data_IF_623263766957
#
_entry.id   IF_623263766957
#
_cell.length_a   1.000
_cell.length_b   1.000
_cell.length_c   1.000
_cell.angle_alpha   90.00
_cell.angle_beta   90.00
_cell.angle_gamma   90.00
#
_symmetry.space_group_name_H-M   'P 1'
#
loop_
_entity.id
_entity.type
_entity.pdbx_description
1 polymer ?
#
# COMPACT_ATOMS: atom_id res chain seq x y z
N UNK A 1 -15.73 -1.12 9.65
CA UNK A 1 -15.55 0.06 8.98
C UNK A 1 -17.43 1.04 9.04
N UNK A 2 -16.32 2.16 9.22
CA UNK A 2 -17.89 3.16 9.09
C UNK A 2 -18.38 3.37 7.93
N UNK A 3 -19.65 4.25 7.92
CA UNK A 3 -20.74 4.25 6.87
C UNK A 3 -19.68 5.26 5.89
N UNK A 4 -20.04 4.92 4.96
CA UNK A 4 -18.67 5.84 3.79
C UNK A 4 -17.70 4.92 3.56
N UNK A 5 -17.48 3.87 3.81
CA UNK A 5 -16.01 3.32 3.19
C UNK A 5 -16.42 2.91 1.66
N UNK A 6 -14.93 3.05 1.29
CA UNK A 6 -14.84 2.94 0.17
C UNK A 6 -15.27 1.74 -0.87
N UNK A 7 -15.39 0.65 -0.10
CA UNK A 7 -16.11 -0.57 -0.72
C UNK A 7 -16.94 -0.76 -0.36
N UNK A 8 -18.04 -1.38 -1.26
CA UNK A 8 -19.12 -2.64 -0.71
C UNK A 8 -18.90 -3.25 -0.22
N UNK A 9 -19.50 -3.92 0.96
CA UNK A 9 -19.02 -5.51 1.22
C UNK A 9 -19.71 -6.37 -0.10
N UNK A 10 -19.16 -7.77 0.15
CA UNK A 10 -18.02 -8.25 0.53
C UNK A 10 -16.74 -7.36 0.71
N UNK A 11 -16.02 -7.38 1.68
CA UNK A 11 -14.54 -6.43 2.12
C UNK A 11 -13.81 -7.11 1.56
N UNK A 12 -13.08 -7.57 0.20
CA UNK A 12 -12.08 -8.89 0.03
C UNK A 12 -10.87 -7.83 0.10
N UNK A 13 -10.30 -7.44 1.17
CA UNK A 13 -9.22 -6.33 1.10
C UNK A 13 -8.29 -7.16 2.06
N UNK A 14 -7.96 -8.12 3.03
CA UNK A 14 -7.21 -8.51 3.66
C UNK A 14 -6.91 -10.06 3.36
N UNK A 15 -5.56 -10.45 2.32
CA UNK A 15 -5.26 -11.89 2.21
C UNK A 15 -4.22 -12.46 3.15
N UNK A 16 -4.81 -13.55 4.31
CA UNK A 16 -3.75 -13.95 5.02
C UNK A 16 -3.22 -15.18 4.23
N UNK A 17 -1.50 -15.51 4.06
CA UNK A 17 -0.73 -16.43 3.70
C UNK A 17 -0.17 -17.29 4.41
N UNK A 18 0.28 -18.57 4.09
CA UNK A 18 0.95 -19.50 4.59
C UNK A 18 0.15 -19.72 5.83
N UNK A 19 0.40 -21.37 5.75
CA UNK A 19 -0.16 -22.58 6.41
C UNK A 19 0.67 -22.52 7.75
N UNK A 20 0.46 -22.81 8.94
CA UNK A 20 -1.00 -23.40 9.54
C UNK A 20 -2.07 -22.20 9.68
N UNK A 21 -1.30 -20.90 9.64
CA UNK A 21 -2.45 -19.37 10.46
C UNK A 21 -3.48 -19.06 9.64
N UNK A 22 -3.49 -18.96 8.03
CA UNK A 22 -4.25 -18.78 7.38
C UNK A 22 -5.17 -20.01 7.25
N UNK A 23 -5.39 -21.19 7.38
CA UNK A 23 -6.15 -22.06 6.99
C UNK A 23 -6.82 -22.02 8.50
N UNK A 24 -5.99 -22.10 9.80
CA UNK A 24 -6.79 -21.91 11.05
C UNK A 24 -7.33 -20.46 11.02
N UNK A 25 -7.42 -20.07 10.35
CA UNK A 25 -8.48 -18.29 10.23
C UNK A 25 -9.35 -19.05 9.31
N UNK A 26 -9.21 -19.29 8.08
CA UNK A 26 -10.53 -19.58 7.13
C UNK A 26 -11.65 -20.61 7.64
N UNK A 27 -11.25 -21.62 8.69
CA UNK A 27 -11.59 -23.20 9.43
C UNK A 27 -12.58 -22.46 10.99
N UNK A 28 -11.89 -21.59 11.37
CA UNK A 28 -12.75 -20.73 12.75
C UNK A 28 -13.29 -19.50 12.71
N UNK A 29 -13.10 -18.84 11.62
CA UNK A 29 -13.78 -17.15 10.97
C UNK A 29 -14.76 -17.56 10.05
N UNK A 30 -15.99 -17.92 10.01
CA UNK A 30 -17.11 -17.30 8.91
C UNK A 30 -16.78 -16.38 7.75
N UNK A 31 -15.94 -15.16 8.59
CA UNK A 31 -15.71 -13.91 7.70
C UNK A 31 -14.55 -14.30 6.61
N UNK A 32 -13.82 -15.35 6.85
CA UNK A 32 -13.02 -15.72 5.76
C UNK A 32 -13.00 -16.66 5.43
N UNK A 33 -12.55 -16.86 3.90
CA UNK A 33 -12.62 -18.17 3.31
C UNK A 33 -11.61 -18.33 2.49
N UNK A 34 -11.34 -19.88 2.06
CA UNK A 34 -9.98 -20.14 1.52
C UNK A 34 -10.00 -19.73 -0.12
N UNK A 35 -9.15 -19.49 -0.55
CA UNK A 35 -9.13 -18.97 -2.44
C UNK A 35 -8.03 -19.64 -2.49
N UNK A 36 -7.87 -19.64 -4.18
CA UNK A 36 -6.30 -20.20 -4.85
C UNK A 36 -5.83 -19.17 -5.51
N UNK A 37 -4.69 -19.21 -5.65
CA UNK A 37 -3.66 -18.52 -6.27
C UNK A 37 -4.37 -17.62 -6.77
N UNK A 38 -4.68 -17.91 -8.19
CA UNK A 38 -5.10 -17.54 -9.02
C UNK A 38 -6.66 -16.11 -8.70
N UNK A 39 -7.16 -16.65 -8.03
CA UNK A 39 -8.29 -15.84 -6.92
C UNK A 39 -7.58 -14.10 -6.63
N UNK A 40 -6.74 -14.83 -5.74
CA UNK A 40 -5.54 -13.94 -4.77
C UNK A 40 -5.02 -12.71 -5.93
N UNK A 41 -4.54 -13.44 -7.07
CA UNK A 41 -3.90 -12.73 -8.31
C UNK A 41 -5.03 -11.54 -8.70
N UNK A 42 -6.38 -11.83 -8.50
CA UNK A 42 -7.29 -11.09 -9.06
C UNK A 42 -7.97 -10.44 -8.44
N UNK A 43 -7.51 -10.13 -7.35
CA UNK A 43 -8.46 -9.34 -5.83
C UNK A 43 -6.83 -8.44 -5.63
N UNK A 44 -5.31 -8.96 -5.83
CA UNK A 44 -4.06 -7.94 -5.43
C UNK A 44 -4.88 -6.96 -6.79
N UNK A 45 -4.77 -7.30 -8.46
CA UNK A 45 -5.07 -6.65 -9.33
C UNK A 45 -6.29 -5.64 -9.25
N UNK A 46 -7.17 -6.39 -8.71
CA UNK A 46 -8.85 -5.22 -8.58
C UNK A 46 -8.57 -3.99 -7.52
N UNK A 47 -7.86 -5.06 -6.39
CA UNK A 47 -6.89 -3.74 -5.15
C UNK A 47 -6.45 -2.25 -5.95
N UNK A 48 -4.80 -2.99 -6.52
CA UNK A 48 -4.52 -1.64 -7.79
C UNK A 48 -5.52 -0.69 -8.30
N UNK A 49 -6.07 -1.24 -9.15
CA UNK A 49 -7.08 -0.49 -10.52
C UNK A 49 -7.98 0.46 -9.27
N UNK A 50 -7.96 -0.22 -8.34
CA UNK A 50 -9.05 0.84 -6.87
C UNK A 50 -7.57 2.24 -6.74
N UNK A 51 -6.57 2.14 -6.56
CA UNK A 51 -5.52 3.08 -5.91
C UNK A 51 -5.52 2.39 -4.53
N UNK A 52 -5.54 1.18 -4.05
CA UNK A 52 -4.94 0.76 -3.24
C UNK A 52 -3.75 0.30 -2.83
N UNK A 53 -3.15 1.05 -1.23
CA UNK A 53 -1.94 0.51 -0.62
C UNK A 53 -1.61 -0.68 -0.54
N UNK A 54 -0.85 -2.12 -1.18
CA UNK A 54 -0.39 -3.15 -1.33
C UNK A 54 0.69 -3.18 0.19
N UNK A 55 0.01 -3.56 1.37
CA UNK A 55 1.04 -3.42 2.32
C UNK A 55 1.44 -5.25 3.12
N UNK A 56 2.63 -5.71 2.85
CA UNK A 56 3.18 -6.87 3.68
C UNK A 56 2.97 -6.74 5.20
N UNK A 57 2.59 -7.31 5.19
CA UNK A 57 2.56 -7.66 7.25
C UNK A 57 2.94 -8.53 7.98
N UNK A 58 3.73 -8.82 8.89
CA UNK A 58 4.58 -9.44 8.88
C UNK A 58 4.31 -9.43 10.59
N UNK A 59 5.02 -10.42 11.74
CA UNK A 59 5.20 -9.90 13.24
C UNK A 59 6.46 -10.58 13.56
N UNK A 60 7.14 -10.21 14.81
CA UNK A 60 7.80 -11.12 16.09
C UNK A 60 7.53 -12.21 15.86
N UNK A 61 6.08 -12.19 16.54
CA UNK A 61 5.67 -13.17 17.67
C UNK A 61 5.48 -14.55 16.30
N UNK A 62 4.88 -14.22 15.21
CA UNK A 62 5.16 -15.21 14.03
C UNK A 62 6.25 -15.60 13.41
N UNK A 63 7.84 -15.27 14.02
CA UNK A 63 9.14 -15.25 13.93
C UNK A 63 9.46 -14.91 12.37
N UNK A 64 9.02 -13.56 12.44
CA UNK A 64 8.69 -12.87 11.27
C UNK A 64 8.38 -13.53 10.43
N UNK A 65 7.83 -14.52 10.13
CA UNK A 65 6.57 -15.10 8.60
C UNK A 65 5.92 -13.96 7.92
N UNK A 66 6.03 -13.96 7.02
CA UNK A 66 4.92 -13.11 5.88
C UNK A 66 3.36 -13.42 6.19
N UNK A 67 2.47 -12.87 6.71
CA UNK A 67 1.25 -13.62 7.25
C UNK A 67 0.19 -12.80 6.39
N UNK A 68 0.22 -11.73 5.89
CA UNK A 68 -0.91 -11.35 5.46
C UNK A 68 -0.29 -9.95 4.16
N UNK A 69 -0.92 -9.88 3.27
CA UNK A 69 -1.17 -8.64 2.14
C UNK A 69 -2.36 -7.54 2.41
N UNK A 70 -2.18 -6.83 2.86
CA UNK A 70 -3.36 -5.87 3.12
C UNK A 70 -3.66 -5.10 1.65
N UNK A 71 -4.71 -4.41 1.55
CA UNK A 71 -5.65 -3.62 0.19
C UNK A 71 -5.91 -2.76 0.81
N UNK A 72 -4.86 -1.31 1.41
CA UNK A 72 -5.59 -0.10 1.98
C UNK A 72 -5.92 1.00 1.25
N UNK A 73 -6.90 1.47 1.80
CA UNK A 73 -7.12 3.22 1.54
C UNK A 73 -6.77 4.08 3.15
N UNK A 74 -6.51 5.11 2.41
CA UNK A 74 -6.61 6.30 3.46
C UNK A 74 -8.24 6.46 4.02
N UNK A 75 -9.28 6.17 3.62
CA UNK A 75 -10.35 5.86 4.14
C UNK A 75 -10.66 5.37 4.86
N UNK A 76 -10.09 4.10 4.99
CA UNK A 76 -10.43 3.02 6.22
C UNK A 76 -9.27 2.55 6.70
N UNK A 77 -8.05 2.38 6.66
CA UNK A 77 -7.01 1.68 7.37
C UNK A 77 -6.38 2.50 8.00
N UNK A 78 -6.57 2.06 9.39
CA UNK A 78 -6.54 2.64 10.69
C UNK A 78 -4.78 3.56 10.42
N UNK A 79 -4.15 2.29 10.00
CA UNK A 79 -2.57 2.65 10.01
C UNK A 79 -2.79 4.10 9.07
N UNK A 80 -3.08 4.19 7.64
CA UNK A 80 -2.33 5.14 6.83
C UNK A 80 -3.39 6.00 7.76
N UNK A 81 -4.30 6.15 8.36
CA UNK A 81 -4.96 7.38 8.99
C UNK A 81 -3.96 8.13 9.83
N UNK A 82 -3.72 7.31 10.62
CA UNK A 82 -3.09 7.40 12.18
C UNK A 82 -1.64 8.03 11.25
N UNK A 83 -1.11 7.29 9.89
CA UNK A 83 0.12 8.19 9.55
C UNK A 83 -0.28 9.05 8.98
N UNK A 84 -0.89 9.54 9.00
CA UNK A 84 -1.37 10.89 8.06
C UNK A 84 -1.51 12.28 9.30
N UNK A 85 -2.24 11.39 9.92
CA UNK A 85 -2.56 12.21 11.75
C UNK A 85 -1.49 12.56 12.08
N UNK A 86 -0.63 12.00 11.83
CA UNK A 86 0.90 12.21 12.89
C UNK A 86 2.06 12.94 11.97
N UNK A 87 1.43 12.96 10.57
CA UNK A 87 2.43 13.45 9.67
C UNK A 87 3.99 12.63 9.40
N UNK A 88 3.61 11.37 9.45
CA UNK A 88 4.83 10.14 9.68
C UNK A 88 5.76 10.15 11.08
N UNK A 89 5.91 11.01 11.85
CA UNK A 89 6.13 11.37 13.00
C UNK A 89 6.54 10.19 13.82
N UNK A 90 5.58 9.48 13.69
CA UNK A 90 5.47 7.52 14.01
C UNK A 90 5.55 6.68 13.39
N UNK A 91 6.47 5.70 13.54
CA UNK A 91 7.10 5.07 12.39
C UNK A 91 5.59 3.63 12.68
N UNK A 92 4.66 3.82 12.56
CA UNK A 92 3.37 2.66 12.13
C UNK A 92 3.78 2.07 10.80
N UNK A 93 4.41 2.34 9.95
CA UNK A 93 4.78 1.36 8.67
C UNK A 93 5.86 2.31 7.94
N UNK A 94 6.77 0.86 7.48
CA UNK A 94 7.78 0.82 6.74
C UNK A 94 7.85 1.43 5.13
N UNK A 95 8.19 2.39 4.67
CA UNK A 95 8.45 2.63 3.14
C UNK A 95 9.11 1.25 2.79
N UNK A 96 8.56 1.64 1.12
CA UNK A 96 9.25 0.42 0.31
C UNK A 96 10.66 0.17 0.06
N UNK A 97 11.19 1.48 0.18
CA UNK A 97 12.99 1.55 -0.30
C UNK A 97 13.07 2.65 -1.23
N UNK A 98 11.63 3.25 -1.95
CA UNK A 98 11.61 4.25 -3.31
C UNK A 98 10.52 5.20 -2.95
N UNK A 99 10.89 6.36 -3.59
CA UNK A 99 10.00 7.17 -3.97
C UNK A 99 9.05 7.83 -4.92
N UNK A 100 8.40 8.58 -5.02
CA UNK A 100 7.74 8.77 -6.65
C UNK A 100 8.73 10.11 -6.91
N UNK A 101 8.76 9.92 -8.52
CA UNK A 101 9.30 11.12 -9.14
C UNK A 101 8.77 11.48 -10.21
N UNK A 102 8.67 12.81 -10.53
CA UNK A 102 7.98 13.49 -11.49
C UNK A 102 8.45 14.06 -12.46
N UNK A 103 8.04 13.31 -13.85
CA UNK A 103 9.42 13.90 -15.23
C UNK A 103 8.70 15.15 -15.83
N UNK A 104 9.49 16.06 -16.66
CA UNK A 104 9.29 17.30 -17.57
C UNK A 104 7.46 17.05 -17.63
N UNK A 105 6.94 15.71 -18.32
CA UNK A 105 5.75 15.87 -19.40
C UNK A 105 4.70 15.70 -18.40
N UNK A 106 4.84 15.76 -17.25
CA UNK A 106 3.99 16.03 -16.33
C UNK A 106 2.62 17.01 -16.47
N UNK A 107 1.37 16.59 -16.98
CA UNK A 107 0.49 17.71 -17.48
C UNK A 107 -0.30 18.43 -16.40
N UNK A 108 0.15 17.94 -15.32
CA UNK A 108 -0.42 19.00 -14.08
C UNK A 108 -1.90 18.84 -13.82
N UNK A 109 -2.15 17.77 -14.09
CA UNK A 109 -3.81 17.39 -14.13
C UNK A 109 -4.81 16.88 -12.64
N UNK A 110 -3.27 16.85 -11.43
CA UNK A 110 -3.75 16.74 -10.16
C UNK A 110 -4.43 15.15 -9.63
N UNK A 111 -4.33 13.93 -10.95
CA UNK A 111 -4.76 13.13 -10.19
C UNK A 111 -4.27 12.32 -9.21
N UNK A 112 -2.81 12.22 -9.51
CA UNK A 112 -1.73 12.23 -8.55
C UNK A 112 -1.52 12.45 -6.91
N UNK A 113 -2.21 13.66 -7.11
CA UNK A 113 -2.73 14.45 -5.68
C UNK A 113 -3.61 14.23 -5.16
N UNK A 114 -5.03 13.30 -5.66
CA UNK A 114 -6.53 12.80 -5.30
C UNK A 114 -5.94 11.56 -4.50
N UNK A 115 -5.15 11.07 -6.03
CA UNK A 115 -4.84 9.94 -5.39
C UNK A 115 -4.10 8.93 -4.50
N UNK A 116 -2.82 9.99 -3.86
CA UNK A 116 -2.14 9.99 -2.44
C UNK A 116 -2.52 9.65 -1.78
N UNK A 117 -2.69 8.61 -1.10
CA UNK A 117 -3.18 7.84 0.03
C UNK A 117 -2.10 8.35 1.31
N UNK A 118 -1.12 8.84 1.26
CA UNK A 118 -0.06 8.89 2.56
C UNK A 118 -0.11 11.14 2.53
N UNK A 119 -0.87 11.71 1.36
CA UNK A 119 -0.81 12.91 0.91
C UNK A 119 0.68 13.29 1.00
N UNK A 120 1.35 12.52 0.29
CA UNK A 120 3.11 13.38 0.00
C UNK A 120 3.17 14.15 -1.53
N UNK A 121 1.52 14.09 -2.32
CA UNK A 121 1.78 14.55 -3.49
C UNK A 121 0.80 15.93 -3.53
N UNK A 122 1.67 17.26 -3.80
CA UNK A 122 0.99 18.14 -3.89
C UNK A 122 1.03 19.14 -4.85
N UNK A 123 0.43 20.41 -5.39
CA UNK A 123 0.68 21.20 -6.37
C UNK A 123 1.80 21.58 -5.53
N UNK A 124 2.44 22.99 -6.84
CA UNK A 124 3.21 23.68 -6.18
C UNK A 124 2.58 25.38 -5.70
N UNK A 125 3.36 26.11 -5.69
CA UNK A 125 2.88 27.45 -4.66
C UNK A 125 2.28 28.42 -5.94
N UNK A 126 2.53 28.23 -7.26
CA UNK A 126 2.14 28.61 -8.49
C UNK A 126 0.63 27.71 -8.62
N UNK A 127 0.56 26.27 -8.53
CA UNK A 127 -0.87 25.35 -8.44
C UNK A 127 -0.78 25.21 -10.01
N UNK A 128 0.62 25.07 -11.16
CA UNK A 128 0.77 24.52 -12.01
C UNK A 128 1.30 22.90 -12.59
N UNK A 129 2.20 22.99 -11.34
CA UNK A 129 3.38 21.32 -10.97
C UNK A 129 2.38 20.95 -9.92
N UNK A 130 2.94 19.99 -10.08
CA UNK A 130 2.75 18.56 -9.10
C UNK A 130 4.23 18.04 -8.91
N UNK A 131 4.30 18.06 -7.07
CA UNK A 131 5.69 18.07 -6.68
C UNK A 131 5.40 17.05 -4.89
N UNK A 132 6.38 16.06 -5.28
CA UNK A 132 6.71 15.01 -4.44
C UNK A 132 7.48 15.19 -2.88
N UNK A 133 6.39 15.61 -1.86
CA UNK A 133 7.27 15.79 -0.49
C UNK A 133 8.10 14.01 -0.79
N UNK A 134 9.02 13.66 -0.36
CA UNK A 134 9.90 12.64 -0.43
C UNK A 134 9.69 11.98 1.11
N UNK A 135 9.50 13.20 2.12
CA UNK A 135 9.70 12.67 3.73
C UNK A 135 8.25 11.90 3.85
N UNK A 136 6.83 11.99 3.35
CA UNK A 136 5.80 12.13 3.40
C UNK A 136 5.20 10.52 2.46
N UNK A 137 6.41 10.41 1.46
CA UNK A 137 6.08 9.50 0.18
C UNK A 137 6.88 8.45 0.77
N UNK A 138 5.79 6.55 0.74
CA UNK A 138 5.93 5.96 1.16
C UNK A 138 6.33 4.85 -0.31
N UNK A 139 6.61 5.53 -1.19
CA UNK A 139 6.89 4.92 -2.39
C UNK A 139 5.68 3.42 -2.36
N UNK A 140 4.73 3.71 -2.60
CA UNK A 140 3.31 2.53 -2.84
C UNK A 140 3.37 2.42 -4.10
N UNK A 141 3.46 3.23 -5.10
CA UNK A 141 3.37 3.26 -6.65
C UNK A 141 2.22 3.51 -6.86
N UNK A 142 1.06 3.94 -6.44
CA UNK A 142 -0.44 4.33 -6.31
C UNK A 142 -0.36 5.20 -7.57
N UNK A 143 0.55 6.40 -7.05
CA UNK A 143 0.12 7.72 -8.08
C UNK A 143 0.92 6.95 -10.03
N UNK A 144 2.03 6.28 -9.77
CA UNK A 144 2.05 5.78 -11.21
C UNK A 144 1.19 5.07 -11.86
N UNK A 145 0.50 3.95 -11.25
CA UNK A 145 -0.56 3.28 -12.00
C UNK A 145 -1.61 4.49 -12.25
N UNK A 146 -2.30 5.32 -11.61
CA UNK A 146 -3.03 6.17 -11.96
C UNK A 146 -2.63 7.47 -12.91
N UNK A 147 -1.22 7.68 -13.55
CA UNK A 147 -0.89 8.83 -14.13
C UNK A 147 -1.38 8.92 -15.70
N UNK A 148 -2.10 9.62 -16.35
CA UNK A 148 -2.84 9.08 -17.57
C UNK A 148 -1.41 9.71 -18.70
N UNK A 149 -0.63 9.77 -18.07
CA UNK A 149 -0.14 10.42 -19.31
C UNK A 149 1.35 9.87 -18.75
N UNK A 150 2.07 8.73 -17.80
CA UNK A 150 2.99 7.89 -17.20
C UNK A 150 4.40 8.80 -17.11
N UNK A 151 3.81 9.83 -16.04
CA UNK A 151 4.67 11.39 -15.65
C UNK A 151 5.25 10.85 -14.56
N UNK A 152 5.07 9.84 -13.79
CA UNK A 152 5.57 9.25 -13.01
C UNK A 152 5.93 8.01 -12.94
N UNK A 153 7.21 7.90 -11.94
CA UNK A 153 7.94 6.86 -12.24
C UNK A 153 8.19 6.96 -10.20
N UNK A 154 8.61 5.42 -9.94
CA UNK A 154 9.47 4.83 -8.75
C UNK A 154 10.73 4.79 -9.03
N UNK A 155 11.46 5.85 -8.15
CA UNK A 155 12.95 5.53 -8.17
C UNK A 155 13.60 5.37 -6.95
N UNK A 156 14.79 4.27 -6.64
CA UNK A 156 15.37 4.24 -5.48
C UNK A 156 15.65 5.05 -4.16
N UNK A 157 15.65 5.06 -3.67
CA UNK A 157 15.74 5.55 -2.48
C UNK A 157 16.04 5.47 -0.87
N UNK A 158 17.71 5.43 -1.14
CA UNK A 158 18.67 4.31 0.76
C UNK A 158 17.93 4.99 1.66
N UNK A 159 17.93 6.17 2.14
CA UNK A 159 17.26 6.77 3.02
C UNK A 159 15.62 6.35 3.43
N UNK A 160 15.11 5.62 2.81
CA UNK A 160 13.75 4.93 3.01
C UNK A 160 14.08 3.24 3.37
N UNK A 161 15.24 2.88 3.52
CA UNK A 161 15.36 1.85 4.11
C UNK A 161 15.31 0.67 2.79
N UNK A 162 15.86 -0.30 3.13
CA UNK A 162 15.70 -1.14 1.81
C UNK A 162 14.30 -2.77 1.44
N UNK A 163 14.52 -2.47 0.26
CA UNK A 163 12.95 -3.14 -0.83
C UNK A 163 12.85 -4.20 0.30
N UNK A 164 11.57 -4.50 0.57
CA UNK A 164 11.17 -6.31 1.12
C UNK A 164 11.55 -7.29 0.54
N UNK A 165 12.46 -7.88 0.92
CA UNK A 165 13.19 -9.46 0.16
C UNK A 165 11.83 -10.10 0.70
N UNK A 166 11.00 -10.59 -0.06
CA UNK A 166 10.45 -12.00 0.56
C UNK A 166 10.91 -13.50 0.49
N UNK A 167 11.36 -13.06 -0.29
CA UNK A 167 12.39 -14.55 -0.53
C UNK A 167 13.21 -14.87 0.55
N UNK A 168 14.17 -13.61 0.94
CA UNK A 168 15.13 -13.20 2.15
C UNK A 168 14.39 -13.58 3.24
N UNK A 169 13.15 -12.73 3.61
CA UNK A 169 12.41 -13.26 5.21
C UNK A 169 11.91 -14.68 5.21
N UNK A 170 11.88 -15.18 4.42
CA UNK A 170 11.28 -16.47 4.38
C UNK A 170 12.30 -17.31 4.52
N UNK A 171 13.24 -17.57 3.84
CA UNK A 171 14.05 -18.31 4.03
C UNK A 171 14.92 -18.25 5.67
N UNK A 172 14.61 -16.79 6.61
CA UNK A 172 15.16 -16.90 7.63
C UNK A 172 14.28 -17.25 9.12
N UNK A 173 12.99 -17.96 8.27
CA UNK A 173 12.01 -18.76 9.13
C UNK A 173 12.33 -19.98 9.19
N UNK A 174 12.83 -20.79 10.59
CA UNK A 174 13.08 -22.14 10.93
C UNK A 174 11.96 -22.97 10.73
#
# INVERSE_FOLDING_TARGET
LSEGSCLPPPYEICLFVGGPFASFIAEENPMFRKISQDEAVKILESAHEKGFVHTAYFKRETANRFIAICNCCSCCCAGIRMWNLLEGAVPIMAPSGYVSQISDECSGCGVCVDACNFKAINFDEGGERVVVNSGKCMGCGVCEGVCPVGAISLRREPSKGEPLDIEELMSRVP
#
